data_IF_543204066298
#
_entry.id   IF_543204066298
#
_cell.length_a   1.000
_cell.length_b   1.000
_cell.length_c   1.000
_cell.angle_alpha   90.00
_cell.angle_beta   90.00
_cell.angle_gamma   90.00
#
_symmetry.space_group_name_H-M   'P 1'
#
loop_
_entity.id
_entity.type
_entity.pdbx_description
1 polymer ?
#
# COMPACT_ATOMS: atom_id res chain seq x y z
N UNK A 1 -2.80 -6.92 64.38
CA UNK A 1 -3.45 -6.19 63.81
C UNK A 1 -2.99 -5.37 63.09
N UNK A 2 -2.40 -5.48 61.67
CA UNK A 2 -2.72 -4.62 60.58
C UNK A 2 -1.60 -5.13 59.39
N UNK A 3 -2.46 -6.14 58.67
CA UNK A 3 -2.01 -6.07 57.25
C UNK A 3 -2.89 -5.13 55.85
N UNK A 4 -3.76 -4.20 56.68
CA UNK A 4 -4.56 -3.71 55.90
C UNK A 4 -3.81 -2.23 54.70
N UNK A 5 -3.03 -1.87 55.31
CA UNK A 5 -2.20 -0.66 54.68
C UNK A 5 -1.26 -1.02 53.41
N UNK A 6 -0.72 -2.35 53.49
CA UNK A 6 0.55 -2.60 52.50
C UNK A 6 -0.31 -2.60 50.97
N UNK A 7 -1.65 -3.24 51.19
CA UNK A 7 -2.84 -3.45 49.57
C UNK A 7 -3.31 -2.32 49.53
N UNK A 8 -4.05 -1.33 50.28
CA UNK A 8 -3.91 -0.45 49.90
C UNK A 8 -3.02 0.57 49.04
N UNK A 9 -1.83 0.79 49.10
CA UNK A 9 -0.91 1.54 49.08
C UNK A 9 -0.19 0.45 47.32
N UNK A 10 -0.43 -0.56 47.35
CA UNK A 10 -0.30 -1.27 45.91
C UNK A 10 -1.40 -1.41 45.26
N UNK A 11 -2.81 -1.02 45.65
CA UNK A 11 -3.81 -0.55 44.59
C UNK A 11 -4.16 0.46 44.41
N UNK A 12 -3.38 1.73 44.78
CA UNK A 12 -3.17 3.26 44.44
C UNK A 12 -2.10 3.32 43.66
N UNK A 13 -1.12 2.26 43.58
CA UNK A 13 -0.03 2.40 42.96
C UNK A 13 -0.40 1.92 41.66
N UNK A 14 -0.66 0.75 41.64
CA UNK A 14 -1.17 0.02 40.13
C UNK A 14 -2.61 0.97 39.55
N UNK A 15 -3.24 1.88 40.30
CA UNK A 15 -4.17 3.02 39.79
C UNK A 15 -3.36 3.96 38.67
N UNK A 16 -2.81 4.32 39.41
CA UNK A 16 -1.55 5.60 39.21
C UNK A 16 -1.08 4.99 37.55
N UNK A 17 -0.61 4.04 38.04
CA UNK A 17 0.20 3.57 36.50
C UNK A 17 -0.40 3.48 35.15
N UNK A 18 -1.80 3.17 35.48
CA UNK A 18 -3.01 2.57 34.83
C UNK A 18 -3.14 3.80 34.43
N UNK A 19 -3.54 4.60 34.83
CA UNK A 19 -4.12 6.46 34.87
C UNK A 19 -2.82 7.12 33.91
N UNK A 20 -1.76 6.86 33.95
CA UNK A 20 -0.31 7.22 33.40
C UNK A 20 -0.33 6.73 31.99
N UNK A 21 -0.48 5.67 31.93
CA UNK A 21 -0.83 4.73 31.08
C UNK A 21 -1.63 5.00 29.68
N UNK A 22 -3.03 5.24 30.40
CA UNK A 22 -4.03 5.89 29.67
C UNK A 22 -3.92 7.16 29.06
N UNK A 23 -3.06 7.92 29.44
CA UNK A 23 -2.42 9.29 29.46
C UNK A 23 -1.83 9.25 28.53
N UNK A 24 -0.98 8.75 27.90
CA UNK A 24 0.39 8.45 27.47
C UNK A 24 -0.30 7.86 25.94
N UNK A 25 -1.10 6.83 25.97
CA UNK A 25 -2.09 6.48 25.05
C UNK A 25 -2.96 7.63 23.88
N UNK A 26 -3.32 8.03 24.80
CA UNK A 26 -4.21 9.45 24.81
C UNK A 26 -3.66 10.58 23.92
N UNK A 27 -1.77 10.76 24.46
CA UNK A 27 -1.33 11.74 23.92
C UNK A 27 -0.64 11.25 22.70
N UNK A 28 -0.54 9.56 22.54
CA UNK A 28 0.12 9.46 21.15
C UNK A 28 -0.77 9.26 20.06
N UNK A 29 -2.23 9.18 20.44
CA UNK A 29 -3.42 9.11 19.37
C UNK A 29 -3.35 10.47 19.07
N UNK A 30 -3.18 11.43 20.28
CA UNK A 30 -3.35 13.23 19.47
C UNK A 30 -2.17 13.59 18.93
N UNK A 31 -1.27 13.10 19.32
CA UNK A 31 -0.23 13.23 18.21
C UNK A 31 -0.40 13.06 17.29
N UNK A 32 -0.47 11.84 16.54
CA UNK A 32 -0.50 10.62 15.79
C UNK A 32 -2.22 11.44 15.01
N UNK A 33 -2.81 11.96 15.59
CA UNK A 33 -4.22 12.92 14.82
C UNK A 33 -3.77 14.01 13.89
N UNK A 34 -2.98 14.79 14.80
CA UNK A 34 -2.34 15.97 14.17
C UNK A 34 -1.36 16.07 13.35
N UNK A 35 -0.16 15.02 13.27
CA UNK A 35 0.80 14.82 12.23
C UNK A 35 -0.16 14.52 11.02
N UNK A 36 -1.36 13.53 11.13
CA UNK A 36 -2.18 12.96 9.75
C UNK A 36 -2.86 14.20 9.01
N UNK A 37 -3.36 15.33 10.10
CA UNK A 37 -4.20 16.44 9.71
C UNK A 37 -3.59 17.41 9.02
N UNK A 38 -2.29 17.45 9.80
CA UNK A 38 -1.20 18.48 8.96
C UNK A 38 -0.88 17.30 7.69
N UNK A 39 -0.56 16.56 7.14
CA UNK A 39 -0.56 15.60 5.89
C UNK A 39 -1.38 15.95 4.96
N UNK A 40 -2.95 15.41 5.64
CA UNK A 40 -4.30 15.36 4.70
C UNK A 40 -4.64 16.60 4.57
N UNK A 41 -4.12 17.73 5.30
CA UNK A 41 -4.20 19.38 4.92
C UNK A 41 -3.11 19.97 3.60
N UNK A 42 -2.15 19.72 3.65
CA UNK A 42 -0.84 19.68 2.28
C UNK A 42 -1.30 18.87 1.24
N UNK A 43 -1.87 17.46 1.35
CA UNK A 43 -2.48 16.76 0.51
C UNK A 43 -3.13 17.03 -0.40
N UNK A 44 -4.64 17.65 0.36
CA UNK A 44 -5.75 18.48 0.04
C UNK A 44 -5.22 20.14 -0.88
N UNK A 45 -4.90 20.68 -0.18
CA UNK A 45 -4.27 21.76 -0.93
C UNK A 45 -3.28 21.69 -2.22
N UNK A 46 -2.73 20.82 -2.13
CA UNK A 46 -1.68 19.97 -3.39
C UNK A 46 -2.82 19.44 -4.12
N UNK A 47 -3.69 18.63 -4.11
CA UNK A 47 -4.93 18.18 -4.72
C UNK A 47 -5.46 19.43 -5.51
N UNK A 48 -5.78 20.62 -5.13
CA UNK A 48 -6.38 21.61 -5.11
C UNK A 48 -5.83 22.52 -6.37
N UNK A 49 -4.67 23.08 -5.87
CA UNK A 49 -3.61 23.61 -7.31
C UNK A 49 -3.47 22.63 -7.83
N UNK A 50 -3.14 21.40 -7.90
CA UNK A 50 -2.92 20.79 -8.86
C UNK A 50 -4.04 20.27 -9.91
N UNK A 51 -5.03 20.32 -9.40
CA UNK A 51 -6.16 20.04 -10.37
C UNK A 51 -6.50 21.79 -10.86
N UNK A 52 -6.49 22.64 -10.42
CA UNK A 52 -6.09 24.37 -11.13
C UNK A 52 -5.32 24.10 -12.55
N UNK A 53 -4.41 23.79 -11.65
CA UNK A 53 -2.92 23.55 -12.94
C UNK A 53 -3.10 22.14 -14.14
N UNK A 54 -3.73 21.50 -13.65
CA UNK A 54 -4.14 20.68 -14.44
C UNK A 54 -4.70 20.80 -15.45
N UNK A 55 -5.97 22.16 -15.40
CA UNK A 55 -7.06 22.30 -16.32
C UNK A 55 -6.24 22.98 -17.15
N UNK A 56 -5.44 24.25 -17.33
CA UNK A 56 -4.77 24.85 -17.57
C UNK A 56 -4.27 23.70 -18.71
N UNK A 57 -2.88 23.41 -18.12
CA UNK A 57 -2.47 22.47 -19.18
C UNK A 57 -2.92 21.58 -19.58
N UNK A 58 -4.01 21.32 -19.64
CA UNK A 58 -4.92 20.62 -20.50
C UNK A 58 -5.87 20.89 -21.69
N UNK A 59 -6.10 22.56 -21.08
CA UNK A 59 -6.48 23.26 -22.22
C UNK A 59 -5.50 23.89 -22.95
N UNK A 60 -4.34 24.51 -22.41
CA UNK A 60 -3.04 24.47 -23.24
C UNK A 60 -2.80 23.30 -24.41
N UNK A 61 -3.00 21.90 -23.82
CA UNK A 61 -2.55 20.97 -25.12
C UNK A 61 -3.62 20.50 -25.92
N UNK A 62 -4.96 20.82 -25.70
CA UNK A 62 -6.17 21.32 -26.54
C UNK A 62 -5.65 22.29 -27.60
N UNK A 63 -5.38 23.40 -27.20
CA UNK A 63 -5.20 24.25 -28.17
C UNK A 63 -3.87 24.19 -28.86
N UNK A 64 -3.14 23.60 -28.46
CA UNK A 64 -1.92 23.78 -29.03
C UNK A 64 -1.94 22.70 -30.17
N UNK A 65 -2.73 21.52 -29.42
CA UNK A 65 -3.27 20.33 -30.78
C UNK A 65 -4.04 20.42 -32.25
N UNK A 66 -4.92 21.96 -31.38
CA UNK A 66 -5.73 21.98 -32.67
C UNK A 66 -4.77 23.20 -33.53
N UNK A 67 -3.74 23.67 -33.10
CA UNK A 67 -2.63 24.75 -33.61
C UNK A 67 -2.07 24.13 -34.66
N UNK A 68 -2.24 23.05 -34.06
CA UNK A 68 -0.35 21.94 -34.78
C UNK A 68 -1.75 21.71 -35.94
N UNK A 69 -2.56 20.84 -35.86
CA UNK A 69 -4.07 20.65 -37.11
C UNK A 69 -4.16 21.55 -37.96
N UNK A 70 -3.91 22.83 -37.50
CA UNK A 70 -4.54 23.85 -38.52
C UNK A 70 -3.05 24.27 -39.39
N UNK A 71 -1.76 24.55 -38.56
CA UNK A 71 -0.46 24.60 -39.15
C UNK A 71 -0.24 23.52 -40.18
N UNK A 72 -0.38 22.24 -39.91
CA UNK A 72 -0.05 20.89 -40.77
C UNK A 72 -0.96 21.25 -42.16
N UNK A 73 -2.03 21.74 -41.87
CA UNK A 73 -3.64 22.14 -42.97
C UNK A 73 -2.71 22.90 -43.81
N UNK A 74 -2.46 24.42 -43.07
CA UNK A 74 -1.85 25.76 -43.91
C UNK A 74 -0.20 25.10 -44.58
N UNK A 75 0.67 24.28 -44.19
CA UNK A 75 2.06 24.35 -44.71
C UNK A 75 1.66 23.13 -46.05
N UNK A 76 0.86 22.43 -45.80
CA UNK A 76 0.33 21.80 -47.14
C UNK A 76 -0.61 21.99 -48.02
N UNK A 77 -0.99 23.33 -48.20
CA UNK A 77 -2.27 24.19 -48.97
C UNK A 77 -3.55 23.49 -48.44
N UNK A 78 -4.17 22.35 -47.83
CA UNK A 78 -4.70 21.63 -47.60
C UNK A 78 -5.90 21.77 -46.60
N UNK A 79 -7.29 21.43 -46.64
CA UNK A 79 -8.36 21.94 -46.17
C UNK A 79 -7.91 21.69 -44.34
N UNK A 80 -8.34 22.46 -43.68
CA UNK A 80 -7.93 22.43 -42.59
C UNK A 80 -8.72 20.85 -41.73
N UNK A 81 -9.60 19.83 -42.20
CA UNK A 81 -10.28 18.84 -41.63
C UNK A 81 -9.16 17.60 -42.13
N UNK A 82 -8.10 17.81 -43.17
CA UNK A 82 -7.21 17.07 -43.81
C UNK A 82 -5.68 17.26 -42.23
N UNK A 83 -5.34 18.23 -41.78
CA UNK A 83 -4.74 18.69 -40.65
C UNK A 83 -5.21 17.62 -39.38
N UNK A 84 -6.62 18.25 -39.36
CA UNK A 84 -7.14 17.15 -37.82
C UNK A 84 -6.58 15.63 -38.72
N UNK A 85 -7.19 15.17 -39.50
CA UNK A 85 -7.25 13.56 -39.76
C UNK A 85 -5.65 13.29 -39.93
N UNK A 86 -4.82 14.12 -40.24
CA UNK A 86 -3.04 13.38 -40.06
C UNK A 86 -2.83 13.63 -38.20
N UNK A 87 -2.99 14.61 -37.86
CA UNK A 87 -2.14 14.79 -36.78
C UNK A 87 -3.42 13.81 -35.52
N UNK A 88 -4.61 13.50 -35.80
CA UNK A 88 -5.20 12.27 -35.51
C UNK A 88 -4.46 10.88 -35.55
N UNK A 89 -3.95 10.89 -36.97
CA UNK A 89 -3.53 9.20 -37.48
C UNK A 89 -1.84 9.56 -36.40
N UNK A 90 -1.22 10.85 -36.51
CA UNK A 90 -0.15 10.33 -35.47
C UNK A 90 -0.66 10.02 -34.19
N UNK A 91 -0.87 10.54 -33.79
CA UNK A 91 -1.47 10.53 -32.54
C UNK A 91 -1.98 8.75 -32.37
N UNK A 92 -2.78 8.22 -33.13
CA UNK A 92 -3.15 6.92 -32.71
C UNK A 92 -2.53 5.74 -33.03
N UNK A 93 -1.45 6.33 -34.00
CA UNK A 93 -0.13 5.79 -34.26
C UNK A 93 1.27 5.69 -33.20
N UNK A 94 1.27 6.46 -32.78
CA UNK A 94 2.30 6.74 -31.43
C UNK A 94 1.60 6.07 -30.06
N UNK A 95 0.32 6.63 -29.86
CA UNK A 95 -0.76 6.42 -28.87
C UNK A 95 -0.59 4.43 -28.68
N UNK A 96 -0.85 4.36 -30.29
CA UNK A 96 -1.08 3.05 -29.83
C UNK A 96 -0.06 1.87 -29.76
N UNK A 97 1.42 2.25 -30.50
CA UNK A 97 2.43 1.53 -30.11
C UNK A 97 2.90 1.73 -28.50
N UNK A 98 2.89 3.31 -27.96
CA UNK A 98 3.36 3.19 -26.66
C UNK A 98 2.43 2.19 -25.78
N UNK A 99 0.98 2.12 -26.07
CA UNK A 99 0.08 1.21 -25.45
C UNK A 99 0.38 -0.14 -25.57
N UNK A 100 0.62 -0.69 -26.20
CA UNK A 100 1.36 -1.84 -26.86
C UNK A 100 2.79 -2.10 -26.10
N UNK A 101 3.32 -1.69 -26.15
CA UNK A 101 4.62 -1.46 -25.64
C UNK A 101 4.35 -1.54 -24.17
N UNK A 102 3.68 -0.60 -23.54
CA UNK A 102 3.24 -1.02 -22.21
C UNK A 102 2.47 -1.76 -21.64
N UNK A 103 1.61 -2.54 -22.42
CA UNK A 103 1.11 -3.61 -22.50
C UNK A 103 1.97 -5.28 -22.30
N UNK A 104 2.29 -4.80 -23.10
CA UNK A 104 3.64 -6.40 -22.92
C UNK A 104 4.54 -5.98 -22.35
N UNK A 105 4.99 -4.43 -21.84
CA UNK A 105 5.64 -4.58 -20.22
C UNK A 105 5.13 -5.00 -18.72
N UNK A 106 3.58 -4.45 -18.89
CA UNK A 106 3.47 -5.13 -18.08
C UNK A 106 3.01 -6.80 -18.01
N UNK A 107 2.41 -7.25 -19.31
CA UNK A 107 2.56 -8.99 -18.90
C UNK A 107 3.84 -9.25 -19.11
N UNK A 108 4.72 -9.08 -19.26
CA UNK A 108 6.20 -9.57 -18.35
C UNK A 108 6.69 -9.17 -17.03
N UNK A 109 5.65 -8.32 -16.57
CA UNK A 109 5.93 -7.62 -15.18
C UNK A 109 5.43 -8.56 -14.23
N UNK A 110 4.56 -8.96 -14.31
CA UNK A 110 3.86 -9.57 -13.24
C UNK A 110 4.28 -10.90 -12.72
N UNK A 111 5.14 -10.75 -11.41
CA UNK A 111 5.84 -11.56 -10.55
C UNK A 111 4.88 -12.95 -10.74
N UNK A 112 5.52 -14.37 -10.89
CA UNK A 112 5.10 -14.98 -10.90
C UNK A 112 4.15 -15.30 -9.48
N UNK A 113 2.87 -15.75 -9.45
CA UNK A 113 1.77 -15.68 -8.46
C UNK A 113 2.90 -16.27 -7.41
N UNK A 114 2.62 -16.07 -6.32
CA UNK A 114 3.67 -16.27 -5.05
C UNK A 114 2.98 -17.54 -4.53
N UNK A 115 2.78 -18.69 -5.41
CA UNK A 115 1.89 -19.90 -4.94
C UNK A 115 2.01 -20.52 -3.72
N UNK A 116 2.98 -20.48 -3.28
CA UNK A 116 3.84 -20.62 -1.76
C UNK A 116 2.77 -19.83 -0.32
N UNK A 117 2.92 -18.60 -1.06
CA UNK A 117 2.22 -17.83 -0.13
C UNK A 117 1.19 -17.68 0.19
N UNK A 118 0.37 -17.91 -1.21
CA UNK A 118 -1.06 -18.17 -1.25
C UNK A 118 -1.55 -19.80 -0.42
N UNK A 119 -0.73 -20.41 -0.63
CA UNK A 119 -1.05 -21.72 -0.04
C UNK A 119 -0.67 -21.72 1.31
N UNK A 120 0.50 -21.33 2.24
CA UNK A 120 0.41 -21.03 3.61
C UNK A 120 -0.60 -20.31 4.07
N UNK A 121 -1.13 -19.25 3.32
CA UNK A 121 -2.13 -18.43 3.59
C UNK A 121 -3.82 -19.28 3.86
N UNK A 122 -3.78 -20.03 2.61
CA UNK A 122 -4.99 -20.99 2.84
C UNK A 122 -4.86 -22.06 3.76
N UNK A 123 -3.65 -22.48 4.31
CA UNK A 123 -3.78 -23.17 5.17
C UNK A 123 -3.79 -22.70 6.58
N UNK A 124 -3.42 -21.55 6.72
CA UNK A 124 -3.90 -20.96 7.97
C UNK A 124 -5.26 -20.59 8.34
N UNK A 125 -5.97 -20.44 6.68
CA UNK A 125 -7.07 -19.95 7.01
C UNK A 125 -7.85 -21.44 7.60
N UNK A 126 -7.26 -22.91 6.77
CA UNK A 126 -8.27 -23.67 7.37
C UNK A 126 -8.05 -24.27 8.64
N UNK A 127 -6.84 -23.96 9.41
CA UNK A 127 -6.26 -24.35 10.59
C UNK A 127 -7.54 -23.28 11.12
N UNK A 128 -7.70 -21.91 11.00
CA UNK A 128 -9.05 -21.07 12.16
C UNK A 128 -10.43 -21.63 11.65
N UNK A 129 -10.37 -22.02 10.44
CA UNK A 129 -11.89 -22.70 10.30
C UNK A 129 -12.28 -23.97 11.23
N UNK A 130 -10.91 -25.09 10.67
CA UNK A 130 -11.37 -26.01 11.79
C UNK A 130 -10.04 -25.70 13.13
N UNK A 131 -10.71 -25.44 13.76
CA UNK A 131 -9.46 -25.25 14.83
C UNK A 131 -9.90 -26.90 15.71
N UNK A 132 -8.73 -27.59 14.86
CA UNK A 132 -8.29 -29.11 15.78
C UNK A 132 -7.55 -28.55 16.96
N UNK A 133 -7.92 -28.91 18.25
CA UNK A 133 -7.48 -28.54 19.24
C UNK A 133 -6.09 -29.37 19.65
N UNK A 134 -4.73 -28.49 19.51
CA UNK A 134 -3.88 -29.40 19.66
C UNK A 134 -3.51 -30.25 20.30
N UNK A 135 -3.99 -31.55 19.87
CA UNK A 135 -3.56 -32.95 20.74
C UNK A 135 -1.96 -32.83 21.08
N UNK A 136 -1.47 -32.88 22.33
CA UNK A 136 -0.29 -32.61 22.60
C UNK A 136 0.44 -33.86 23.03
N UNK A 137 0.14 -34.67 21.48
CA UNK A 137 0.96 -36.22 20.98
C UNK A 137 2.37 -35.54 20.33
N UNK A 138 3.18 -34.90 21.02
CA UNK A 138 4.12 -34.48 20.60
C UNK A 138 5.14 -33.86 21.66
N UNK A 139 5.15 -33.83 23.00
CA UNK A 139 6.28 -33.70 24.08
C UNK A 139 7.36 -35.15 23.24
N UNK A 140 7.96 -35.16 22.98
CA UNK A 140 9.23 -36.08 23.05
C UNK A 140 9.52 -36.14 24.21
N UNK A 141 9.38 -37.50 24.99
CA UNK A 141 9.72 -37.14 26.50
C UNK A 141 11.40 -37.29 26.47
N UNK A 142 12.07 -36.74 27.45
CA UNK A 142 13.80 -36.79 27.20
C UNK A 142 14.63 -38.28 26.88
N UNK A 143 15.10 -38.52 26.21
CA UNK A 143 15.63 -40.14 26.35
C UNK A 143 16.62 -40.32 26.77
N UNK A 144 16.56 -41.02 27.45
CA UNK A 144 18.02 -41.46 28.77
C UNK A 144 19.30 -41.61 27.57
N UNK A 145 20.45 -40.80 28.04
CA UNK A 145 21.73 -41.49 27.44
C UNK A 145 22.28 -42.50 27.59
N UNK A 146 21.93 -43.31 26.43
CA UNK A 146 22.59 -44.77 26.19
C UNK A 146 24.22 -44.65 26.06
N UNK A 147 25.04 -45.97 26.79
CA UNK A 147 25.94 -46.14 27.27
C UNK A 147 26.66 -46.11 25.62
N UNK A 148 27.45 -44.98 26.32
CA UNK A 148 29.40 -45.36 25.33
C UNK A 148 29.92 -46.24 25.56
N UNK A 149 29.88 -47.38 24.43
CA UNK A 149 31.10 -48.51 23.69
C UNK A 149 31.49 -48.32 22.94
N UNK A 150 33.04 -47.87 23.26
CA UNK A 150 34.19 -47.94 22.65
C UNK A 150 34.40 -49.16 21.66
N UNK A 151 34.92 -49.74 20.92
CA UNK A 151 35.63 -50.54 20.49
C UNK A 151 36.37 -50.58 19.29
N UNK A 152 38.11 -50.40 19.02
CA UNK A 152 39.36 -50.70 18.25
C UNK A 152 38.51 -50.77 16.89
#
# INVERSE_FOLDING_TARGET
MAPDHQTSELAKAITEVTEKAQLLVREEIALAKAEMTEKVSGLVKGIAVGAAAGIFVLAGLIYFLHFLALLIADVLGANPWLGYLILAGLLFLFGGLAGFLAARAFKKSTPPTPQMAIEEAQLIKATLQNPQPATPEGVVAPTTPGKVEAKR
#
